data_IF_577303080998
#
_entry.id   IF_577303080998
#
_cell.length_a   1.000
_cell.length_b   1.000
_cell.length_c   1.000
_cell.angle_alpha   90.00
_cell.angle_beta   90.00
_cell.angle_gamma   90.00
#
_symmetry.space_group_name_H-M   'P 1'
#
loop_
_entity.id
_entity.type
_entity.pdbx_description
1 polymer ?
#
# COMPACT_ATOMS: atom_id res chain seq x y z
N UNK A 1 -19.86 66.70 24.29
CA UNK A 1 -20.89 67.57 24.44
C UNK A 1 -21.78 67.30 22.85
N UNK A 2 -23.15 66.26 22.91
CA UNK A 2 -24.48 66.33 21.80
C UNK A 2 -24.07 66.44 20.29
N UNK A 3 -24.17 65.65 19.21
CA UNK A 3 -25.81 64.82 19.30
C UNK A 3 -25.72 63.71 18.11
N UNK A 4 -26.31 62.65 18.34
CA UNK A 4 -27.41 61.95 17.77
C UNK A 4 -27.29 61.75 15.94
N UNK A 5 -27.54 60.78 15.39
CA UNK A 5 -28.52 60.36 14.30
C UNK A 5 -28.91 60.45 13.39
N UNK A 6 -28.38 59.46 12.38
CA UNK A 6 -29.45 59.39 11.78
C UNK A 6 -28.69 57.76 11.07
N UNK A 7 -29.80 56.82 11.01
CA UNK A 7 -29.95 55.50 10.34
C UNK A 7 -30.36 55.80 8.91
N UNK A 8 -30.06 55.03 8.13
CA UNK A 8 -29.99 54.61 6.61
C UNK A 8 -30.11 52.96 6.59
N UNK A 9 -31.48 52.46 6.47
CA UNK A 9 -31.65 50.96 6.34
C UNK A 9 -31.02 51.22 4.78
N UNK A 10 -30.11 50.17 4.46
CA UNK A 10 -29.98 49.06 3.07
C UNK A 10 -30.44 47.93 3.21
N UNK A 11 -31.72 47.68 2.51
CA UNK A 11 -31.67 46.30 2.46
C UNK A 11 -30.87 46.07 0.95
N UNK A 12 -30.31 44.70 0.93
CA UNK A 12 -29.83 44.39 0.36
C UNK A 12 -29.72 43.08 0.06
N UNK A 13 -30.20 42.25 -1.03
CA UNK A 13 -31.02 41.29 -1.20
C UNK A 13 -29.25 40.98 -1.78
N UNK A 14 -29.24 39.64 -1.41
CA UNK A 14 -27.96 39.05 -2.19
C UNK A 14 -28.66 37.55 -2.15
N UNK A 15 -28.81 36.80 -3.28
CA UNK A 15 -28.87 35.70 -3.45
C UNK A 15 -28.26 34.52 -2.93
N UNK A 16 -28.66 33.50 -2.16
CA UNK A 16 -28.05 32.39 -1.71
C UNK A 16 -27.13 31.32 -2.90
N UNK A 17 -25.86 31.38 -2.93
CA UNK A 17 -25.04 30.42 -4.00
C UNK A 17 -25.27 29.32 -2.60
N UNK A 18 -25.96 28.18 -3.02
CA UNK A 18 -25.80 27.04 -2.19
C UNK A 18 -24.71 26.35 -3.55
N UNK A 19 -23.53 26.33 -2.65
CA UNK A 19 -22.56 25.40 -3.56
C UNK A 19 -22.74 23.70 -2.81
N UNK A 20 -23.26 23.54 -4.16
CA UNK A 20 -23.83 21.98 -4.40
C UNK A 20 -22.18 21.40 -4.17
N UNK A 21 -22.06 20.83 -3.12
CA UNK A 21 -21.06 19.70 -2.59
C UNK A 21 -21.00 18.74 -3.35
N UNK A 22 -20.00 18.94 -4.67
CA UNK A 22 -20.16 17.49 -5.61
C UNK A 22 -19.35 15.94 -4.30
N UNK A 23 -20.43 15.55 -4.03
CA UNK A 23 -20.06 14.00 -3.88
C UNK A 23 -19.71 13.42 -4.93
N UNK A 24 -18.06 13.17 -4.87
CA UNK A 24 -17.30 11.93 -5.66
C UNK A 24 -17.58 11.16 -5.03
N UNK A 25 -18.68 10.07 -5.39
CA UNK A 25 -18.43 9.06 -4.39
C UNK A 25 -17.73 8.02 -5.16
N UNK A 26 -16.59 8.17 -4.91
CA UNK A 26 -15.60 7.33 -5.54
C UNK A 26 -16.35 5.89 -4.97
N UNK A 27 -16.63 5.24 -6.15
CA UNK A 27 -17.08 3.84 -5.69
C UNK A 27 -16.38 3.34 -4.46
N UNK A 28 -16.77 3.10 -3.57
CA UNK A 28 -16.00 1.91 -2.59
C UNK A 28 -16.25 0.67 -3.49
N UNK A 29 -15.33 -0.16 -3.70
CA UNK A 29 -15.96 -1.43 -3.91
C UNK A 29 -15.96 -1.83 -2.90
N UNK A 30 -16.84 -3.40 -3.65
CA UNK A 30 -18.03 -3.78 -3.06
C UNK A 30 -16.70 -4.82 -1.54
N UNK A 31 -17.48 -4.94 -0.32
CA UNK A 31 -16.80 -5.25 0.86
C UNK A 31 -17.46 -6.44 1.07
N UNK A 32 -17.04 -7.65 -0.36
CA UNK A 32 -17.41 -9.02 0.59
C UNK A 32 -16.28 -9.40 0.92
N UNK A 33 -16.08 -9.24 2.23
CA UNK A 33 -15.55 -9.61 3.37
C UNK A 33 -15.97 -10.53 3.20
N UNK A 34 -14.51 -11.66 2.59
CA UNK A 34 -14.92 -13.20 2.67
C UNK A 34 -14.91 -13.65 4.46
N UNK A 35 -15.36 -14.39 4.67
CA UNK A 35 -15.77 -14.66 6.47
C UNK A 35 -14.40 -15.41 6.81
N UNK A 36 -13.55 -15.35 5.81
CA UNK A 36 -12.54 -16.25 5.85
C UNK A 36 -11.34 -15.93 7.04
N UNK A 37 -10.92 -16.57 8.12
CA UNK A 37 -10.20 -16.45 9.13
C UNK A 37 -8.77 -15.57 8.89
N UNK A 38 -8.19 -14.62 9.21
CA UNK A 38 -6.81 -14.47 9.35
C UNK A 38 -5.89 -14.94 10.24
N UNK A 39 -5.11 -14.61 9.43
CA UNK A 39 -3.69 -15.42 10.41
C UNK A 39 -3.48 -14.41 11.53
N UNK A 40 -2.75 -15.05 12.61
CA UNK A 40 -2.60 -14.77 13.43
C UNK A 40 -1.06 -15.59 14.06
N UNK A 41 -0.38 -14.83 15.60
CA UNK A 41 0.39 -15.61 16.34
C UNK A 41 -0.11 -16.50 17.06
N UNK A 42 -0.33 -17.82 17.19
CA UNK A 42 -0.69 -18.55 17.90
C UNK A 42 -0.94 -18.47 18.99
N UNK A 43 -1.84 -18.21 19.64
CA UNK A 43 -2.18 -18.01 21.97
C UNK A 43 -1.70 -19.29 22.62
N UNK A 44 -1.89 -20.14 21.64
CA UNK A 44 -0.84 -22.10 22.68
C UNK A 44 0.60 -21.43 22.50
N UNK A 45 0.92 -21.09 21.37
CA UNK A 45 2.51 -20.95 21.28
C UNK A 45 3.13 -20.08 20.76
N UNK A 46 3.50 -18.97 20.94
CA UNK A 46 4.12 -17.48 20.08
C UNK A 46 4.80 -18.25 18.93
N UNK A 47 5.46 -19.44 18.89
CA UNK A 47 6.45 -20.23 17.87
C UNK A 47 5.54 -20.00 16.77
N UNK A 48 4.46 -19.92 16.23
CA UNK A 48 3.61 -21.24 15.50
C UNK A 48 2.46 -20.04 15.23
N UNK A 49 2.00 -20.07 13.72
CA UNK A 49 0.97 -19.28 13.33
C UNK A 49 -0.33 -20.19 13.46
N UNK A 50 -1.67 -19.56 13.20
CA UNK A 50 -2.61 -19.56 13.32
C UNK A 50 -3.95 -19.00 12.68
N UNK A 51 -4.66 -19.48 11.96
CA UNK A 51 -5.67 -19.00 12.09
C UNK A 51 -6.64 -18.76 12.97
N UNK A 52 -7.16 -17.68 12.79
CA UNK A 52 -8.55 -16.83 13.78
C UNK A 52 -9.85 -17.95 14.44
N UNK A 53 -9.83 -19.11 13.81
CA UNK A 53 -10.78 -19.83 14.37
C UNK A 53 -10.29 -21.11 14.80
N UNK A 54 -9.15 -20.93 14.92
CA UNK A 54 -7.94 -22.26 15.97
C UNK A 54 -7.21 -22.88 15.03
N UNK A 55 -7.24 -23.05 13.39
CA UNK A 55 -6.79 -23.69 12.80
C UNK A 55 -5.27 -23.63 12.94
N UNK A 56 -4.39 -24.48 12.98
CA UNK A 56 -2.88 -24.26 12.55
C UNK A 56 -2.81 -23.32 11.37
N UNK A 57 -1.78 -22.94 10.71
CA UNK A 57 -1.34 -22.09 9.47
C UNK A 57 0.09 -22.30 9.66
N UNK A 58 0.57 -23.46 9.12
CA UNK A 58 2.05 -23.50 8.42
C UNK A 58 2.39 -22.68 6.77
N UNK A 59 3.19 -21.75 6.68
CA UNK A 59 3.14 -21.29 5.21
C UNK A 59 4.38 -21.87 4.41
N UNK A 60 3.94 -22.13 3.45
CA UNK A 60 3.83 -23.18 2.56
C UNK A 60 4.53 -22.48 0.95
N UNK A 61 5.16 -21.90 0.70
CA UNK A 61 5.23 -20.63 -0.42
C UNK A 61 6.89 -20.41 -1.13
N UNK A 62 6.58 -19.77 -2.06
CA UNK A 62 7.29 -18.88 -3.06
C UNK A 62 7.77 -17.12 -2.46
N UNK A 63 8.71 -16.82 -3.38
CA UNK A 63 8.92 -15.66 -3.51
C UNK A 63 8.51 -15.14 -4.64
N UNK A 64 7.14 -14.54 -5.17
CA UNK A 64 6.78 -14.34 -6.20
C UNK A 64 6.44 -12.93 -6.72
N UNK A 65 7.87 -12.51 -6.74
CA UNK A 65 8.42 -10.80 -6.41
C UNK A 65 7.06 -9.57 -7.49
N UNK A 66 6.89 -10.52 -8.47
CA UNK A 66 6.19 -9.32 -9.36
C UNK A 66 6.05 -10.51 -11.01
N UNK A 67 4.86 -10.66 -11.51
CA UNK A 67 5.45 -10.78 -13.29
C UNK A 67 6.84 -10.69 -13.63
N UNK A 68 6.75 -10.84 -14.83
CA UNK A 68 7.99 -10.38 -15.84
C UNK A 68 7.44 -8.96 -16.53
N UNK A 69 6.60 -9.52 -17.34
CA UNK A 69 5.44 -8.46 -18.43
C UNK A 69 4.82 -7.48 -17.37
N UNK A 70 5.09 -6.03 -18.12
CA UNK A 70 4.42 -4.73 -17.59
C UNK A 70 2.95 -4.58 -18.27
N UNK A 71 2.96 -5.33 -19.12
CA UNK A 71 1.53 -5.22 -19.55
C UNK A 71 0.16 -6.15 -18.59
N UNK A 72 -0.27 -5.23 -18.18
CA UNK A 72 -1.37 -5.45 -17.04
C UNK A 72 -2.27 -6.99 -17.26
N UNK A 73 -2.33 -7.30 -18.38
CA UNK A 73 -3.59 -8.51 -18.67
C UNK A 73 -2.64 -9.62 -18.48
N UNK A 74 -1.35 -9.52 -19.41
CA UNK A 74 -0.39 -10.48 -19.13
C UNK A 74 0.25 -11.10 -18.08
N UNK A 75 0.79 -9.94 -17.07
CA UNK A 75 0.93 -10.15 -16.09
C UNK A 75 -0.36 -10.57 -14.62
N UNK A 76 -1.30 -10.21 -15.14
CA UNK A 76 -2.08 -10.58 -14.08
C UNK A 76 -2.47 -12.16 -14.65
N UNK A 77 -2.39 -12.65 -16.12
CA UNK A 77 -2.67 -14.02 -16.39
C UNK A 77 -1.60 -14.99 -15.75
N UNK A 78 -0.06 -14.09 -16.03
CA UNK A 78 1.28 -15.45 -15.20
C UNK A 78 0.68 -15.15 -13.60
N UNK A 79 0.66 -14.11 -13.03
CA UNK A 79 0.44 -14.19 -11.61
C UNK A 79 -0.97 -15.68 -11.55
N UNK A 80 -1.37 -15.53 -11.92
CA UNK A 80 -3.11 -16.35 -11.79
C UNK A 80 -2.50 -17.89 -12.25
N UNK A 81 -1.67 -17.97 -13.42
CA UNK A 81 -0.89 -19.36 -13.52
C UNK A 81 0.53 -20.15 -12.62
N UNK A 82 0.82 -19.11 -11.92
CA UNK A 82 1.76 -19.38 -10.67
C UNK A 82 1.09 -19.71 -9.56
N UNK A 83 0.00 -18.71 -8.94
CA UNK A 83 -1.04 -19.20 -7.95
C UNK A 83 -1.49 -20.39 -8.09
N UNK A 84 -2.36 -20.77 -9.09
CA UNK A 84 -3.18 -22.09 -9.69
C UNK A 84 -1.99 -23.17 -9.47
N UNK A 85 -0.37 -22.93 -9.38
CA UNK A 85 -0.04 -24.34 -10.21
C UNK A 85 0.95 -24.23 -8.66
N UNK A 86 0.95 -23.68 -7.48
CA UNK A 86 1.37 -22.99 -6.16
C UNK A 86 0.34 -24.10 -5.60
N UNK A 87 -0.79 -23.99 -5.77
CA UNK A 87 -1.98 -24.20 -4.87
C UNK A 87 -2.19 -25.70 -5.01
N UNK A 88 -2.27 -26.32 -6.56
CA UNK A 88 -2.31 -27.58 -6.61
C UNK A 88 -0.94 -28.17 -6.26
N UNK A 89 -0.17 -28.05 -6.41
CA UNK A 89 1.24 -27.79 -5.39
C UNK A 89 1.65 -28.74 -3.94
N UNK A 90 0.09 -27.84 -3.38
CA UNK A 90 0.04 -27.77 -1.89
C UNK A 90 0.83 -26.59 -1.04
N UNK A 91 1.47 -25.57 -2.31
CA UNK A 91 1.50 -24.34 -1.10
C UNK A 91 0.59 -23.30 -1.13
N UNK A 92 0.50 -22.94 0.13
CA UNK A 92 -0.56 -21.81 0.65
C UNK A 92 -0.37 -20.33 0.69
N UNK A 93 0.29 -19.62 0.12
CA UNK A 93 1.45 -18.61 0.49
C UNK A 93 2.47 -18.13 -0.07
N UNK A 94 2.65 -17.26 -0.53
CA UNK A 94 3.35 -15.92 -1.55
C UNK A 94 3.94 -14.65 -1.13
N UNK A 95 4.67 -14.45 -1.70
CA UNK A 95 4.96 -13.05 -1.37
C UNK A 95 5.41 -12.58 -2.39
N UNK A 96 4.96 -10.92 -2.29
CA UNK A 96 4.96 -9.89 -3.76
C UNK A 96 5.85 -8.54 -2.75
N UNK A 97 6.40 -7.58 -4.04
CA UNK A 97 7.40 -6.66 -3.47
C UNK A 97 6.23 -5.40 -4.02
N UNK A 98 5.51 -4.93 -3.39
CA UNK A 98 4.48 -3.72 -3.89
C UNK A 98 5.18 -2.48 -4.29
N UNK A 99 6.42 -2.00 -4.20
CA UNK A 99 7.05 -1.59 -4.38
C UNK A 99 7.46 -1.43 -5.93
N UNK A 100 7.46 -2.99 -6.63
CA UNK A 100 8.06 -3.61 -7.65
C UNK A 100 6.94 -2.98 -8.49
N UNK A 101 7.36 -2.06 -9.68
CA UNK A 101 6.94 -1.38 -11.19
C UNK A 101 5.15 -1.91 -11.49
N UNK A 102 5.08 -2.84 -11.32
CA UNK A 102 3.75 -4.05 -11.45
C UNK A 102 2.66 -3.74 -10.62
N UNK A 103 3.00 -3.35 -9.37
CA UNK A 103 2.34 -2.79 -8.05
C UNK A 103 2.36 -2.07 -7.22
N UNK A 104 3.18 -1.24 -7.84
CA UNK A 104 3.77 0.51 -7.31
C UNK A 104 2.74 1.16 -7.46
N UNK A 105 2.01 1.69 -6.56
CA UNK A 105 0.58 2.56 -6.16
C UNK A 105 1.46 4.20 -6.31
N UNK A 106 3.16 4.33 -5.25
CA UNK A 106 3.53 5.47 -5.78
C UNK A 106 4.37 5.72 -6.91
N UNK A 107 4.46 4.97 -7.95
CA UNK A 107 5.09 4.99 -9.46
C UNK A 107 5.30 6.35 -9.92
N UNK A 108 4.13 7.86 -9.86
CA UNK A 108 4.80 8.06 -10.44
C UNK A 108 5.38 9.99 -9.35
N UNK A 109 4.83 9.50 -8.31
CA UNK A 109 5.34 10.76 -7.40
C UNK A 109 4.97 10.46 -5.63
N UNK A 110 6.07 10.61 -5.05
CA UNK A 110 5.80 10.32 -3.65
C UNK A 110 4.66 10.84 -3.23
N UNK A 111 4.03 9.91 -2.23
CA UNK A 111 2.41 9.85 -1.70
C UNK A 111 1.70 10.59 -2.46
N UNK A 112 1.66 10.09 -3.89
CA UNK A 112 0.69 9.86 -5.15
C UNK A 112 0.45 8.70 -5.14
N UNK A 113 -0.99 7.73 -4.85
CA UNK A 113 -1.56 6.62 -5.29
C UNK A 113 -2.47 6.39 -6.01
N UNK A 114 -1.77 5.92 -7.04
CA UNK A 114 -2.93 5.29 -8.20
C UNK A 114 -4.15 4.09 -7.88
N UNK A 115 -5.09 4.15 -8.31
CA UNK A 115 -6.06 3.87 -8.31
C UNK A 115 -6.33 2.82 -9.01
N UNK A 116 -5.61 2.79 -10.20
CA UNK A 116 -5.76 2.02 -11.32
C UNK A 116 -4.75 0.75 -10.73
N UNK A 117 -3.82 1.15 -10.40
CA UNK A 117 -2.42 -0.29 -9.86
C UNK A 117 -3.26 -0.54 -8.53
N UNK A 118 -3.63 0.09 -7.94
CA UNK A 118 -4.50 -0.79 -6.61
C UNK A 118 -5.83 -1.23 -6.73
N UNK A 119 -6.47 -1.46 -8.15
CA UNK A 119 -7.34 -2.02 -8.29
C UNK A 119 -6.85 -3.73 -9.19
N UNK A 120 -5.65 -3.60 -9.54
CA UNK A 120 -4.77 -4.68 -10.16
C UNK A 120 -3.91 -5.38 -9.17
N UNK A 121 -3.57 -4.86 -7.68
CA UNK A 121 -3.64 -5.50 -6.61
C UNK A 121 -4.74 -6.31 -5.74
N UNK A 122 -5.97 -5.50 -5.74
CA UNK A 122 -7.58 -6.56 -5.83
C UNK A 122 -7.77 -7.53 -6.14
N UNK A 123 -7.38 -7.65 -7.83
CA UNK A 123 -7.67 -8.62 -8.43
C UNK A 123 -6.82 -9.63 -7.99
N UNK A 124 -5.17 -9.49 -8.21
CA UNK A 124 -4.56 -10.25 -7.08
C UNK A 124 -4.69 -11.13 -6.20
N UNK A 125 -5.59 -10.43 -4.92
CA UNK A 125 -6.17 -10.62 -4.00
C UNK A 125 -7.17 -11.54 -3.93
N UNK A 126 -8.28 -11.74 -5.19
CA UNK A 126 -9.63 -12.11 -5.19
C UNK A 126 -8.67 -13.05 -5.96
N UNK A 127 -8.12 -13.27 -6.84
CA UNK A 127 -6.88 -15.06 -7.57
C UNK A 127 -6.70 -15.66 -6.35
N UNK A 128 -5.96 -14.95 -5.20
CA UNK A 128 -5.23 -15.15 -4.35
C UNK A 128 -6.34 -16.01 -2.80
N UNK A 129 -7.74 -15.43 -3.04
CA UNK A 129 -8.79 -16.36 -2.36
C UNK A 129 -9.36 -17.57 -3.15
N UNK A 130 -9.73 -17.39 -4.40
CA UNK A 130 -9.82 -18.18 -4.97
C UNK A 130 -9.15 -19.42 -5.11
N UNK A 131 -7.19 -19.28 -5.18
CA UNK A 131 -6.97 -20.45 -4.83
C UNK A 131 -6.60 -21.29 -3.24
N UNK A 132 -7.10 -20.49 -2.91
CA UNK A 132 -6.50 -20.66 -1.03
C UNK A 132 -5.62 -20.25 -0.48
N UNK A 133 -4.83 -19.44 -1.16
CA UNK A 133 -3.44 -18.82 -1.02
C UNK A 133 -3.34 -17.51 0.24
N UNK A 134 -2.45 -17.25 0.80
CA UNK A 134 -2.39 -16.05 1.38
C UNK A 134 -0.82 -15.73 0.96
N UNK A 135 -0.79 -13.59 1.58
CA UNK A 135 0.10 -13.27 0.49
C UNK A 135 0.65 -12.50 1.79
N UNK A 136 2.12 -12.06 1.80
CA UNK A 136 2.77 -11.06 2.16
C UNK A 136 3.48 -10.23 1.66
N UNK A 137 2.75 -9.19 1.99
CA UNK A 137 2.94 -7.84 1.07
C UNK A 137 4.21 -6.93 1.61
N UNK A 138 5.30 -7.05 1.03
CA UNK A 138 6.30 -6.19 0.87
C UNK A 138 6.30 -4.72 0.77
N UNK A 139 6.14 -3.91 1.11
CA UNK A 139 6.00 -2.02 1.02
C UNK A 139 6.82 -1.95 0.27
N UNK A 140 8.44 -2.01 0.50
CA UNK A 140 9.68 -1.34 0.01
C UNK A 140 11.02 -2.40 0.03
N UNK A 141 11.33 -2.13 -1.60
CA UNK A 141 12.71 -2.89 -1.90
C UNK A 141 13.85 -1.94 -2.27
N UNK A 142 13.96 -0.72 -2.40
CA UNK A 142 14.29 0.18 -2.64
C UNK A 142 15.89 0.26 -1.60
N UNK A 143 16.92 0.50 -2.59
CA UNK A 143 18.31 0.45 -1.83
C UNK A 143 19.17 1.40 -2.04
N UNK A 144 18.84 2.48 -3.57
CA UNK A 144 19.05 3.93 -3.55
C UNK A 144 18.46 4.74 -4.00
N UNK A 145 18.73 5.56 -4.34
CA UNK A 145 17.87 6.54 -5.41
C UNK A 145 18.03 7.15 -6.63
N UNK A 146 19.83 6.88 -7.00
CA UNK A 146 19.95 7.43 -8.51
C UNK A 146 20.87 6.83 -8.67
N UNK A 147 21.66 5.29 -8.23
CA UNK A 147 22.45 4.52 -8.69
C UNK A 147 22.45 3.68 -9.75
N UNK A 148 23.98 4.09 -10.91
CA UNK A 148 23.50 2.80 -12.45
C UNK A 148 23.66 1.37 -11.73
N UNK A 149 24.16 1.22 -10.13
CA UNK A 149 24.21 -0.07 -10.01
C UNK A 149 22.80 -0.64 -9.74
N UNK A 150 22.22 -1.88 -9.85
CA UNK A 150 21.09 -2.44 -9.43
C UNK A 150 20.00 -1.53 -9.44
N UNK A 151 19.63 -0.76 -10.87
CA UNK A 151 18.20 0.11 -11.46
C UNK A 151 16.86 -0.58 -10.94
N UNK A 152 16.80 -1.96 -10.69
CA UNK A 152 15.69 -2.82 -10.31
C UNK A 152 15.60 -2.08 -8.81
N UNK A 153 16.34 -1.72 -8.27
CA UNK A 153 16.60 -1.30 -6.52
C UNK A 153 16.06 0.33 -6.57
N UNK A 154 16.31 1.12 -7.65
CA UNK A 154 16.24 2.61 -7.46
C UNK A 154 14.63 3.13 -7.24
N UNK A 155 14.59 3.91 -6.77
CA UNK A 155 13.34 4.73 -5.99
C UNK A 155 13.85 5.99 -5.99
N UNK A 156 13.95 6.94 -7.27
CA UNK A 156 14.17 8.28 -7.48
C UNK A 156 13.58 9.45 -7.10
N UNK A 157 12.14 9.26 -7.06
CA UNK A 157 11.01 10.07 -7.11
C UNK A 157 10.66 10.33 -5.44
N UNK A 158 11.40 9.69 -4.80
CA UNK A 158 11.13 10.18 -3.01
C UNK A 158 12.22 11.14 -2.93
N UNK A 159 13.66 12.14 -3.70
CA UNK A 159 14.14 12.16 -3.51
C UNK A 159 13.58 13.65 -3.66
N UNK A 160 14.17 14.77 -3.27
CA UNK A 160 13.70 16.32 -3.14
C UNK A 160 13.86 16.63 -4.88
N UNK A 161 14.59 16.44 -5.22
CA UNK A 161 14.93 17.11 -7.21
C UNK A 161 13.77 16.53 -7.72
N UNK A 162 13.03 15.29 -7.70
CA UNK A 162 11.90 14.80 -7.84
C UNK A 162 10.62 15.57 -7.60
N UNK A 163 10.63 15.85 -6.57
CA UNK A 163 9.53 16.68 -5.70
C UNK A 163 9.24 15.43 -4.85
N UNK A 164 9.85 14.82 -4.12
CA UNK A 164 9.44 13.92 -3.13
C UNK A 164 10.33 14.83 -1.58
N UNK A 165 10.25 13.88 -0.29
CA UNK A 165 10.22 14.52 0.88
C UNK A 165 11.99 14.59 1.28
N UNK A 166 12.81 13.45 0.68
CA UNK A 166 14.28 13.35 1.09
C UNK A 166 15.11 13.90 0.55
N UNK A 167 16.00 14.30 1.29
CA UNK A 167 17.56 15.15 0.68
C UNK A 167 18.50 13.65 0.41
N UNK A 168 18.24 12.92 0.87
CA UNK A 168 19.29 11.28 0.78
C UNK A 168 18.52 9.84 1.60
N UNK A 169 19.01 8.93 0.81
CA UNK A 169 18.24 7.84 1.58
C UNK A 169 18.31 8.12 3.16
N UNK A 170 19.35 8.52 4.09
CA UNK A 170 19.27 8.36 4.97
C UNK A 170 18.02 9.48 5.69
N UNK A 171 18.04 10.81 4.94
CA UNK A 171 16.87 11.16 5.69
C UNK A 171 15.67 11.04 4.80
N UNK A 172 15.19 10.25 4.26
CA UNK A 172 14.23 8.95 4.01
C UNK A 172 13.97 8.49 5.64
N UNK A 173 14.65 8.00 5.95
CA UNK A 173 14.97 7.27 7.49
C UNK A 173 14.48 7.78 8.34
N UNK A 174 15.29 9.10 8.76
CA UNK A 174 15.36 9.81 9.72
C UNK A 174 14.42 11.42 9.66
N UNK A 175 14.62 11.67 8.58
CA UNK A 175 13.90 12.90 8.08
C UNK A 175 12.12 12.93 8.27
N UNK A 176 11.69 13.85 9.42
CA UNK A 176 10.06 13.80 10.08
C UNK A 176 9.48 13.96 8.77
N UNK A 177 9.70 14.67 7.26
CA UNK A 177 8.90 14.81 6.17
C UNK A 177 8.70 13.59 6.12
N UNK A 178 9.80 12.93 5.81
CA UNK A 178 9.93 11.20 5.04
C UNK A 178 8.98 10.07 6.00
N UNK A 179 8.84 10.50 6.86
CA UNK A 179 8.64 9.54 8.07
C UNK A 179 6.98 9.93 8.12
N UNK A 180 6.64 11.26 7.44
CA UNK A 180 4.76 11.17 7.51
C UNK A 180 4.17 11.27 6.34
N UNK A 181 5.33 11.02 5.39
CA UNK A 181 4.87 10.62 3.72
C UNK A 181 4.87 9.02 4.25
N UNK A 182 5.71 8.60 4.69
CA UNK A 182 5.98 6.97 4.95
C UNK A 182 4.59 6.00 5.63
N UNK A 183 4.02 7.18 6.86
CA UNK A 183 3.16 6.35 7.49
C UNK A 183 2.08 6.64 6.81
N UNK A 184 2.07 7.62 6.16
CA UNK A 184 0.60 8.24 5.06
C UNK A 184 0.35 6.79 4.13
N UNK A 185 1.78 6.43 3.40
CA UNK A 185 1.57 5.60 3.08
C UNK A 185 1.02 3.86 3.96
N UNK A 186 1.29 3.69 4.86
CA UNK A 186 0.71 2.67 5.43
C UNK A 186 -0.70 2.78 6.37
N UNK A 187 -1.11 3.99 6.33
CA UNK A 187 -2.56 4.55 5.88
C UNK A 187 -3.05 4.12 5.56
N UNK A 188 -3.02 4.22 4.59
CA UNK A 188 -3.83 4.23 2.56
C UNK A 188 -3.78 2.79 2.60
N UNK A 189 -2.84 1.71 2.79
CA UNK A 189 -2.54 0.58 2.65
C UNK A 189 -3.19 0.07 3.25
N UNK A 190 -3.52 0.26 4.75
CA UNK A 190 -4.09 -0.59 5.80
C UNK A 190 -6.09 -0.02 5.50
N UNK A 191 -6.34 1.36 5.36
CA UNK A 191 -7.77 1.11 4.86
C UNK A 191 -7.87 0.51 3.59
N UNK A 192 -7.64 0.28 2.83
CA UNK A 192 -7.83 -0.37 1.78
C UNK A 192 -7.44 -2.21 1.78
N UNK A 193 -6.55 -2.57 2.77
CA UNK A 193 -6.23 -3.86 2.75
C UNK A 193 -6.20 -4.29 4.18
N UNK A 194 -6.37 -3.53 4.97
CA UNK A 194 -6.24 -4.27 6.64
C UNK A 194 -7.40 -4.72 7.00
N UNK A 195 -8.65 -5.20 6.65
CA UNK A 195 -9.32 -6.34 6.69
C UNK A 195 -9.64 -7.16 5.68
N UNK A 196 -8.39 -6.91 5.09
CA UNK A 196 -8.42 -8.50 3.75
C UNK A 196 -7.61 -9.95 4.43
N UNK A 197 -8.51 -10.96 4.55
CA UNK A 197 -7.93 -11.64 5.40
C UNK A 197 -7.00 -12.79 4.80
N UNK A 198 -6.72 -12.74 3.13
CA UNK A 198 -5.77 -13.26 2.42
C UNK A 198 -4.22 -12.39 3.23
N UNK A 199 -3.95 -11.43 3.26
CA UNK A 199 -2.95 -10.86 3.92
C UNK A 199 -2.85 -11.64 4.73
N UNK A 200 -1.47 -12.38 4.94
CA UNK A 200 -0.84 -12.82 6.15
C UNK A 200 0.45 -11.93 6.61
N UNK A 201 0.71 -11.01 6.48
CA UNK A 201 1.55 -10.26 6.50
C UNK A 201 1.95 -8.87 6.16
N UNK A 202 2.35 -8.00 6.79
CA UNK A 202 2.86 -7.12 5.77
C UNK A 202 4.49 -6.74 6.35
N UNK A 203 5.10 -6.74 5.54
CA UNK A 203 6.77 -6.19 5.26
C UNK A 203 7.37 -5.27 5.22
N UNK A 204 7.52 -4.35 6.01
CA UNK A 204 7.95 -2.96 5.79
C UNK A 204 9.32 -2.92 4.70
N UNK A 205 10.15 -3.58 4.57
CA UNK A 205 11.46 -3.40 3.69
C UNK A 205 11.68 -4.91 3.28
N UNK A 206 12.34 -5.33 1.61
CA UNK A 206 12.63 -6.06 1.65
C UNK A 206 14.37 -5.68 2.11
N UNK A 207 14.89 -6.67 2.93
CA UNK A 207 16.36 -6.72 3.23
C UNK A 207 16.79 -5.07 3.61
N UNK A 208 16.34 -4.73 4.99
CA UNK A 208 16.86 -2.98 5.05
C UNK A 208 17.56 -2.73 5.23
N UNK A 209 18.96 -3.83 5.29
CA UNK A 209 20.16 -3.41 5.27
C UNK A 209 20.83 -3.21 4.29
N UNK A 210 20.18 -3.93 2.62
CA UNK A 210 20.78 -3.29 1.88
C UNK A 210 20.70 -1.86 1.13
N UNK A 211 19.96 -1.34 2.18
CA UNK A 211 19.98 0.39 1.69
C UNK A 211 20.95 0.49 2.53
N UNK A 212 22.36 1.74 1.61
CA UNK A 212 22.93 2.58 2.30
C UNK A 212 23.17 3.45 2.92
N UNK A 213 22.15 3.17 4.21
CA UNK A 213 21.97 4.39 4.93
C UNK A 213 21.93 4.36 5.77
N UNK A 214 21.73 5.75 6.93
CA UNK A 214 21.88 5.57 8.47
C UNK A 214 20.07 5.62 9.02
N UNK A 215 19.49 5.10 10.10
CA UNK A 215 18.51 5.82 10.37
C UNK A 215 17.60 4.39 10.38
N UNK A 216 17.69 3.97 9.84
CA UNK A 216 16.57 2.79 9.70
C UNK A 216 16.37 2.04 10.99
N UNK A 217 17.62 2.11 11.62
CA UNK A 217 17.56 1.02 13.33
C UNK A 217 16.67 2.02 14.19
N UNK A 218 16.38 3.50 13.88
CA UNK A 218 15.78 4.43 15.24
C UNK A 218 14.40 4.62 14.75
N UNK A 219 13.81 3.92 14.01
CA UNK A 219 12.48 4.06 13.53
C UNK A 219 11.43 3.66 14.52
#
# INVERSE_FOLDING_TARGET
MKRDMHRYRRLGFFLGLMLAASNLNAAQPSRTGSNAPFVRISPRDARYFELSDGRPFIPIGLNMIAPPSADEKQGLEQMEKWMQALHENGGNFFRIWLSHRFFDVEHEKSGVYDPAIAKRLDQVLDMAARHELRLKLTLEHFRHFFREEQKWAAKPFHHVSQGGPAADESDFFSGQASREQFKRKLDWFAARYGDHSNVFAWELWNEINAVRAQGWEDW
#
